data_IF_486622321002
#
_entry.id   IF_486622321002
#
_cell.length_a   1.000
_cell.length_b   1.000
_cell.length_c   1.000
_cell.angle_alpha   90.00
_cell.angle_beta   90.00
_cell.angle_gamma   90.00
#
_symmetry.space_group_name_H-M   'P 1'
#
loop_
_entity.id
_entity.type
_entity.pdbx_description
1 polymer ?
2 non-polymer ?
3 non-polymer ?
4 non-polymer ?
5 water ?
#
# COMPACT_ATOMS: atom_id res chain seq x y z
N UNK A 1 -12.57 12.62 -4.27
CA UNK A 1 -12.72 11.25 -3.72
C UNK A 1 -11.66 10.99 -2.68
N UNK A 2 -12.09 10.49 -1.52
CA UNK A 2 -11.20 10.21 -0.39
C UNK A 2 -11.15 8.69 -0.23
N UNK A 3 -10.00 8.08 -0.54
CA UNK A 3 -9.94 6.65 -0.72
C UNK A 3 -8.82 6.04 0.12
N UNK A 4 -9.07 4.83 0.58
CA UNK A 4 -8.07 3.95 1.15
C UNK A 4 -7.98 2.70 0.27
N UNK A 5 -6.74 2.28 -0.04
CA UNK A 5 -6.45 0.93 -0.54
C UNK A 5 -5.91 0.08 0.61
N UNK A 6 -6.55 -1.06 0.82
CA UNK A 6 -6.20 -2.03 1.83
C UNK A 6 -5.92 -3.34 1.11
N UNK A 7 -5.06 -4.16 1.68
CA UNK A 7 -4.79 -5.47 1.14
C UNK A 7 -3.56 -6.02 1.82
N UNK A 8 -3.51 -7.34 1.92
CA UNK A 8 -2.37 -8.02 2.50
C UNK A 8 -1.13 -7.76 1.64
N UNK A 9 0.07 -7.94 2.23
CA UNK A 9 1.28 -7.64 1.51
C UNK A 9 1.34 -8.37 0.16
N UNK A 10 1.61 -7.60 -0.89
CA UNK A 10 1.70 -8.11 -2.24
C UNK A 10 0.44 -8.10 -3.03
N UNK A 11 -0.67 -7.59 -2.45
CA UNK A 11 -2.00 -7.77 -3.08
C UNK A 11 -2.17 -6.95 -4.33
N UNK A 12 -1.31 -5.98 -4.58
CA UNK A 12 -1.38 -5.14 -5.79
C UNK A 12 -1.78 -3.69 -5.53
N UNK A 13 -1.59 -3.21 -4.31
CA UNK A 13 -2.02 -1.87 -3.97
C UNK A 13 -1.26 -0.81 -4.78
N UNK A 14 0.06 -0.91 -4.86
CA UNK A 14 0.85 0.07 -5.62
C UNK A 14 0.57 0.05 -7.10
N UNK A 15 0.43 -1.17 -7.63
CA UNK A 15 0.03 -1.34 -9.03
C UNK A 15 -1.27 -0.58 -9.35
N UNK A 16 -2.28 -0.82 -8.52
CA UNK A 16 -3.58 -0.19 -8.73
C UNK A 16 -3.55 1.29 -8.41
N UNK A 17 -2.80 1.66 -7.38
CA UNK A 17 -2.68 3.06 -7.02
C UNK A 17 -2.16 3.91 -8.17
N UNK A 18 -1.12 3.42 -8.84
CA UNK A 18 -0.56 4.16 -9.98
C UNK A 18 -1.59 4.41 -11.07
N UNK A 19 -2.47 3.43 -11.30
CA UNK A 19 -3.52 3.54 -12.30
C UNK A 19 -4.64 4.49 -11.85
N UNK A 20 -4.93 4.50 -10.54
CA UNK A 20 -5.92 5.40 -9.97
C UNK A 20 -5.40 6.84 -10.08
N UNK A 21 -4.15 7.11 -9.73
CA UNK A 21 -3.68 8.51 -9.77
C UNK A 21 -3.57 8.98 -11.24
N UNK A 22 -3.18 8.11 -12.16
CA UNK A 22 -3.11 8.49 -13.56
C UNK A 22 -4.48 8.90 -14.09
N UNK A 23 -5.51 8.16 -13.72
CA UNK A 23 -6.85 8.48 -14.20
C UNK A 23 -7.48 9.66 -13.45
N UNK A 24 -7.41 9.63 -12.13
CA UNK A 24 -8.18 10.60 -11.33
C UNK A 24 -7.39 11.78 -10.79
N UNK A 25 -6.06 11.80 -10.92
CA UNK A 25 -5.28 12.97 -10.49
C UNK A 25 -5.41 13.33 -9.02
N UNK A 26 -5.46 12.32 -8.17
CA UNK A 26 -5.42 12.52 -6.71
C UNK A 26 -4.06 12.02 -6.22
N UNK A 27 -3.58 12.56 -5.07
CA UNK A 27 -2.27 12.12 -4.63
C UNK A 27 -2.28 10.72 -4.02
N UNK A 28 -1.19 10.01 -4.30
CA UNK A 28 -0.88 8.70 -3.74
C UNK A 28 -0.09 8.86 -2.46
N UNK A 29 -0.68 8.45 -1.35
CA UNK A 29 0.01 8.49 -0.07
C UNK A 29 0.21 7.07 0.45
N UNK A 30 1.45 6.60 0.34
CA UNK A 30 1.83 5.25 0.76
C UNK A 30 2.74 5.37 1.95
N UNK A 31 2.30 4.83 3.09
CA UNK A 31 3.11 4.80 4.30
C UNK A 31 4.40 4.03 4.10
N UNK A 32 4.35 2.91 3.38
CA UNK A 32 5.57 2.19 3.09
C UNK A 32 6.59 3.03 2.31
N UNK A 33 6.11 3.73 1.28
CA UNK A 33 6.97 4.59 0.47
C UNK A 33 7.52 5.75 1.31
N UNK A 34 6.70 6.26 2.22
CA UNK A 34 7.11 7.37 3.08
C UNK A 34 8.20 6.89 4.03
N UNK A 35 8.03 5.70 4.63
CA UNK A 35 9.08 5.15 5.51
C UNK A 35 10.37 4.90 4.74
N UNK A 36 10.27 4.32 3.54
CA UNK A 36 11.48 4.09 2.71
C UNK A 36 12.23 5.38 2.35
N UNK A 37 11.46 6.44 2.06
CA UNK A 37 12.01 7.79 1.82
C UNK A 37 12.68 8.40 3.05
N UNK A 38 12.05 8.23 4.21
CA UNK A 38 12.66 8.62 5.49
C UNK A 38 13.97 7.87 5.76
N UNK A 39 13.98 6.58 5.50
CA UNK A 39 15.20 5.76 5.55
C UNK A 39 16.31 6.34 4.63
N UNK A 40 15.93 6.73 3.41
CA UNK A 40 16.87 7.36 2.49
C UNK A 40 17.37 8.74 2.98
N UNK A 41 16.51 9.54 3.61
CA UNK A 41 16.94 10.81 4.24
C UNK A 41 17.87 10.55 5.45
N UNK A 42 17.81 9.35 6.02
CA UNK A 42 18.63 8.99 7.16
C UNK A 42 18.13 9.66 8.42
N UNK A 43 16.82 9.93 8.49
CA UNK A 43 16.26 10.62 9.63
C UNK A 43 16.12 9.66 10.80
N UNK A 44 16.02 10.22 12.00
CA UNK A 44 15.81 9.41 13.20
C UNK A 44 14.50 8.59 13.04
N UNK A 45 13.48 9.22 12.49
CA UNK A 45 12.21 8.53 12.23
C UNK A 45 12.43 7.33 11.30
N UNK A 46 13.13 7.59 10.21
CA UNK A 46 13.43 6.57 9.23
C UNK A 46 14.15 5.38 9.79
N UNK A 47 15.26 5.67 10.51
CA UNK A 47 16.06 4.61 11.07
C UNK A 47 15.28 3.83 12.11
N UNK A 48 14.39 4.48 12.86
CA UNK A 48 13.57 3.75 13.82
C UNK A 48 12.57 2.86 13.11
N UNK A 49 12.03 3.34 12.00
CA UNK A 49 11.11 2.51 11.21
C UNK A 49 11.77 1.30 10.59
N UNK A 50 13.00 1.49 10.14
CA UNK A 50 13.77 0.44 9.48
C UNK A 50 13.82 -0.84 10.29
N UNK A 51 14.01 -0.74 11.60
CA UNK A 51 14.11 -1.93 12.44
C UNK A 51 12.87 -2.81 12.40
N UNK A 52 11.70 -2.19 12.36
CA UNK A 52 10.44 -2.95 12.23
C UNK A 52 10.25 -3.51 10.81
N UNK A 53 10.49 -2.66 9.83
CA UNK A 53 10.30 -3.00 8.42
C UNK A 53 11.19 -4.16 7.98
N UNK A 54 12.45 -4.15 8.43
CA UNK A 54 13.40 -5.23 8.11
C UNK A 54 12.97 -6.58 8.64
N UNK A 55 12.22 -6.59 9.73
CA UNK A 55 11.66 -7.79 10.35
C UNK A 55 10.28 -8.17 9.82
N UNK A 56 9.71 -7.31 8.97
CA UNK A 56 8.31 -7.47 8.50
C UNK A 56 7.25 -7.13 9.53
N UNK A 57 7.63 -6.43 10.61
CA UNK A 57 6.70 -5.94 11.63
C UNK A 57 6.10 -4.62 11.21
N UNK A 58 4.93 -4.31 11.75
CA UNK A 58 4.36 -2.96 11.60
C UNK A 58 5.15 -1.94 12.43
N UNK A 59 5.42 -0.79 11.83
CA UNK A 59 5.90 0.38 12.55
C UNK A 59 4.83 0.74 13.58
N UNK A 60 5.27 1.16 14.79
CA UNK A 60 4.28 1.46 15.82
C UNK A 60 3.23 2.51 15.40
N UNK A 61 2.04 2.44 15.99
CA UNK A 61 0.91 3.26 15.55
C UNK A 61 1.15 4.79 15.62
N UNK A 62 1.68 5.26 16.75
CA UNK A 62 1.69 6.70 16.98
C UNK A 62 2.55 7.43 15.95
N UNK A 63 3.76 6.91 15.67
CA UNK A 63 4.60 7.57 14.67
C UNK A 63 3.97 7.51 13.28
N UNK A 64 3.32 6.39 12.96
CA UNK A 64 2.72 6.22 11.66
C UNK A 64 1.59 7.22 11.46
N UNK A 65 0.72 7.31 12.48
CA UNK A 65 -0.39 8.32 12.49
C UNK A 65 0.14 9.73 12.26
N UNK A 66 1.26 10.06 12.89
CA UNK A 66 1.83 11.38 12.83
C UNK A 66 2.27 11.79 11.45
N UNK A 67 2.94 10.92 10.72
CA UNK A 67 3.37 11.26 9.37
C UNK A 67 2.17 11.36 8.42
N UNK A 68 1.13 10.55 8.66
CA UNK A 68 -0.10 10.61 7.87
C UNK A 68 -0.88 11.93 8.13
N UNK A 69 -1.04 12.29 9.39
CA UNK A 69 -1.69 13.56 9.74
C UNK A 69 -0.99 14.71 9.02
N UNK A 70 0.32 14.77 9.09
CA UNK A 70 1.06 15.85 8.44
C UNK A 70 0.87 15.85 6.92
N UNK A 71 0.96 14.66 6.31
CA UNK A 71 0.86 14.54 4.86
C UNK A 71 -0.54 14.98 4.36
N UNK A 72 -1.59 14.55 5.07
CA UNK A 72 -2.98 14.90 4.69
C UNK A 72 -3.33 16.35 4.89
N UNK A 73 -2.54 17.07 5.65
CA UNK A 73 -2.76 18.50 5.84
C UNK A 73 -2.37 19.40 4.64
N UNK A 74 -1.68 18.83 3.65
CA UNK A 74 -1.14 19.58 2.53
C UNK A 74 -2.23 19.98 1.52
N UNK A 75 -1.95 21.02 0.76
CA UNK A 75 -2.94 21.56 -0.20
C UNK A 75 -3.38 20.54 -1.25
N UNK A 76 -2.48 19.66 -1.64
CA UNK A 76 -2.81 18.67 -2.64
C UNK A 76 -3.84 17.60 -2.26
N UNK A 77 -4.20 17.50 -0.98
CA UNK A 77 -5.22 16.57 -0.52
C UNK A 77 -6.59 17.20 -0.33
N UNK A 78 -6.73 18.48 -0.63
CA UNK A 78 -8.00 19.16 -0.42
C UNK A 78 -9.13 18.62 -1.28
N UNK A 79 -8.82 18.14 -2.49
CA UNK A 79 -9.83 17.66 -3.43
C UNK A 79 -9.81 16.17 -3.58
N UNK A 80 -9.16 15.45 -2.67
CA UNK A 80 -9.11 14.02 -2.77
C UNK A 80 -7.73 13.47 -2.48
N UNK A 81 -7.70 12.18 -2.13
CA UNK A 81 -6.47 11.50 -1.90
C UNK A 81 -6.67 9.98 -1.96
N UNK A 82 -5.53 9.30 -2.11
CA UNK A 82 -5.48 7.86 -2.12
C UNK A 82 -4.46 7.35 -1.09
N UNK A 83 -4.96 6.96 0.07
CA UNK A 83 -4.13 6.32 1.10
C UNK A 83 -3.89 4.87 0.68
N UNK A 84 -2.66 4.41 0.84
CA UNK A 84 -2.24 3.08 0.33
C UNK A 84 -1.46 2.44 1.50
N UNK A 85 -2.08 1.43 2.13
CA UNK A 85 -1.43 0.71 3.21
C UNK A 85 -1.52 1.39 4.53
N UNK A 86 -2.39 2.38 4.64
CA UNK A 86 -2.77 2.97 5.92
C UNK A 86 -4.29 3.13 5.86
N UNK A 87 -5.06 2.73 6.87
CA UNK A 87 -4.58 2.18 8.16
C UNK A 87 -4.28 0.71 8.08
N UNK A 88 -3.49 0.25 9.05
CA UNK A 88 -3.08 -1.17 9.19
C UNK A 88 -3.51 -1.79 10.49
N UNK A 89 -4.03 -0.97 11.41
CA UNK A 89 -4.61 -1.44 12.66
C UNK A 89 -5.88 -0.65 12.92
N UNK A 90 -6.73 -1.19 13.76
CA UNK A 90 -7.96 -0.46 14.15
C UNK A 90 -7.61 0.90 14.82
N UNK A 91 -6.56 0.94 15.62
CA UNK A 91 -6.14 2.20 16.25
C UNK A 91 -5.78 3.26 15.19
N UNK A 92 -5.07 2.84 14.14
CA UNK A 92 -4.83 3.73 13.00
C UNK A 92 -6.13 4.17 12.30
N UNK A 93 -7.09 3.25 12.17
CA UNK A 93 -8.36 3.59 11.49
C UNK A 93 -9.13 4.62 12.30
N UNK A 94 -9.15 4.45 13.62
CA UNK A 94 -9.80 5.42 14.52
C UNK A 94 -9.10 6.76 14.44
N UNK A 95 -7.78 6.77 14.42
CA UNK A 95 -7.01 8.00 14.25
C UNK A 95 -7.30 8.72 12.94
N UNK A 96 -7.42 7.95 11.87
CA UNK A 96 -7.74 8.52 10.59
C UNK A 96 -9.10 9.21 10.65
N UNK A 97 -10.08 8.61 11.33
CA UNK A 97 -11.42 9.26 11.42
C UNK A 97 -11.24 10.63 12.06
N UNK A 98 -10.42 10.71 13.11
CA UNK A 98 -10.17 12.00 13.79
C UNK A 98 -9.44 12.97 12.88
N UNK A 99 -8.40 12.51 12.19
CA UNK A 99 -7.68 13.35 11.25
C UNK A 99 -8.64 13.92 10.19
N UNK A 100 -9.48 13.07 9.62
CA UNK A 100 -10.41 13.51 8.61
C UNK A 100 -11.48 14.46 9.17
N UNK A 101 -11.99 14.16 10.35
CA UNK A 101 -12.96 15.06 11.01
C UNK A 101 -12.35 16.44 11.19
N UNK A 102 -11.09 16.50 11.60
CA UNK A 102 -10.41 17.80 11.79
C UNK A 102 -10.31 18.60 10.46
N UNK A 103 -10.14 17.89 9.35
CA UNK A 103 -10.07 18.45 8.03
C UNK A 103 -11.48 18.69 7.43
N UNK A 104 -12.55 18.25 8.09
CA UNK A 104 -13.91 18.35 7.56
C UNK A 104 -14.18 17.44 6.38
N UNK A 105 -13.54 16.28 6.39
CA UNK A 105 -13.66 15.28 5.34
C UNK A 105 -14.20 13.95 5.86
N UNK A 106 -14.69 13.14 4.91
CA UNK A 106 -15.12 11.76 5.17
C UNK A 106 -14.56 10.84 4.13
N UNK A 107 -14.24 9.64 4.56
CA UNK A 107 -13.84 8.60 3.62
C UNK A 107 -15.01 8.25 2.77
N UNK A 108 -14.71 8.06 1.48
CA UNK A 108 -15.71 7.56 0.52
C UNK A 108 -15.70 6.03 0.51
N UNK A 109 -14.55 5.45 0.22
CA UNK A 109 -14.42 3.99 0.14
C UNK A 109 -13.10 3.52 0.70
N UNK A 110 -13.15 2.34 1.33
CA UNK A 110 -11.97 1.54 1.67
C UNK A 110 -12.05 0.33 0.71
N UNK A 111 -11.12 0.32 -0.24
CA UNK A 111 -11.05 -0.67 -1.31
C UNK A 111 -10.09 -1.73 -0.84
N UNK A 112 -10.65 -2.91 -0.56
CA UNK A 112 -9.88 -4.04 -0.02
C UNK A 112 -9.61 -5.02 -1.14
N UNK A 113 -8.33 -5.17 -1.52
CA UNK A 113 -7.95 -6.04 -2.63
C UNK A 113 -7.60 -7.42 -2.08
N UNK A 114 -8.38 -8.43 -2.44
CA UNK A 114 -8.30 -9.77 -1.86
C UNK A 114 -7.49 -10.71 -2.73
N UNK A 115 -6.47 -11.33 -2.13
CA UNK A 115 -5.66 -12.34 -2.81
C UNK A 115 -5.30 -13.38 -1.74
N UNK A 116 -5.30 -14.69 -2.07
CA UNK A 116 -4.93 -15.70 -1.03
C UNK A 116 -3.44 -15.66 -0.61
N UNK A 117 -3.17 -16.12 0.62
CA UNK A 117 -1.81 -16.10 1.22
C UNK A 117 -0.76 -16.75 0.32
N UNK A 118 -0.99 -17.96 -0.15
CA UNK A 118 0.03 -18.62 -1.03
C UNK A 118 0.35 -17.79 -2.27
N UNK A 119 -0.67 -17.15 -2.85
CA UNK A 119 -0.42 -16.31 -4.02
C UNK A 119 0.39 -15.08 -3.59
N UNK A 120 0.08 -14.50 -2.44
CA UNK A 120 0.83 -13.32 -2.01
C UNK A 120 2.32 -13.61 -1.78
N UNK A 121 2.64 -14.80 -1.27
CA UNK A 121 4.04 -15.16 -1.07
C UNK A 121 4.81 -15.07 -2.37
N UNK A 122 4.22 -15.64 -3.41
CA UNK A 122 4.82 -15.61 -4.72
C UNK A 122 4.83 -14.22 -5.38
N UNK A 123 3.78 -13.43 -5.14
CA UNK A 123 3.77 -12.04 -5.61
C UNK A 123 5.02 -11.30 -5.12
N UNK A 124 5.36 -11.52 -3.86
CA UNK A 124 6.47 -10.82 -3.25
C UNK A 124 7.82 -11.41 -3.61
N UNK A 125 7.96 -12.72 -3.50
CA UNK A 125 9.28 -13.28 -3.80
C UNK A 125 9.65 -13.16 -5.28
N UNK A 126 8.65 -13.16 -6.16
CA UNK A 126 8.86 -12.94 -7.60
C UNK A 126 8.91 -11.48 -8.09
N UNK A 127 8.75 -10.52 -7.17
CA UNK A 127 8.82 -9.13 -7.50
C UNK A 127 10.25 -8.71 -7.82
N UNK A 128 10.41 -7.95 -8.91
CA UNK A 128 11.70 -7.34 -9.24
C UNK A 128 11.47 -5.86 -9.52
N UNK A 129 12.37 -5.01 -9.04
CA UNK A 129 12.19 -3.55 -9.10
C UNK A 129 13.41 -2.93 -9.83
N UNK A 130 13.15 -1.92 -10.66
CA UNK A 130 14.22 -1.23 -11.37
C UNK A 130 15.02 -0.31 -10.45
N UNK A 131 16.33 -0.55 -10.39
CA UNK A 131 17.26 0.28 -9.58
C UNK A 131 17.25 1.74 -9.97
N UNK A 132 17.05 2.04 -11.25
CA UNK A 132 17.20 3.40 -11.77
C UNK A 132 15.87 4.17 -11.95
N UNK A 133 14.72 3.50 -12.11
CA UNK A 133 13.40 4.22 -12.20
C UNK A 133 12.24 3.71 -11.33
N UNK A 134 12.47 2.64 -10.56
CA UNK A 134 11.45 2.10 -9.69
C UNK A 134 10.31 1.37 -10.36
N UNK A 135 10.40 1.14 -11.67
CA UNK A 135 9.42 0.30 -12.36
C UNK A 135 9.38 -1.07 -11.68
N UNK A 136 8.18 -1.66 -11.60
CA UNK A 136 7.96 -2.95 -10.96
C UNK A 136 7.54 -4.04 -11.95
N UNK A 137 8.16 -5.21 -11.80
CA UNK A 137 7.90 -6.38 -12.61
C UNK A 137 7.64 -7.57 -11.68
N UNK A 138 7.20 -8.66 -12.27
CA UNK A 138 7.03 -9.92 -11.58
C UNK A 138 7.51 -11.03 -12.52
N UNK A 139 8.36 -11.90 -12.02
CA UNK A 139 8.99 -12.91 -12.89
C UNK A 139 7.99 -13.80 -13.62
N UNK A 140 6.87 -14.10 -12.96
CA UNK A 140 5.81 -14.86 -13.59
C UNK A 140 4.75 -13.98 -14.31
N UNK A 141 4.10 -13.10 -13.56
CA UNK A 141 2.91 -12.40 -14.02
C UNK A 141 3.15 -11.13 -14.78
N UNK A 142 4.35 -10.56 -14.72
CA UNK A 142 4.66 -9.33 -15.47
C UNK A 142 6.16 -9.19 -15.74
N UNK A 143 6.70 -10.12 -16.53
CA UNK A 143 8.15 -10.21 -16.63
C UNK A 143 8.73 -9.07 -17.47
N UNK A 144 9.98 -8.70 -17.21
CA UNK A 144 10.65 -7.77 -18.11
C UNK A 144 10.85 -8.45 -19.46
N UNK A 145 10.96 -7.65 -20.51
CA UNK A 145 11.16 -8.19 -21.84
C UNK A 145 12.51 -8.84 -21.98
N UNK A 146 13.52 -8.33 -21.27
CA UNK A 146 14.88 -8.88 -21.32
C UNK A 146 15.27 -9.19 -19.86
N UNK A 147 15.67 -10.44 -19.61
CA UNK A 147 15.91 -10.94 -18.25
C UNK A 147 16.87 -10.03 -17.49
N UNK A 148 16.48 -9.68 -16.28
CA UNK A 148 17.35 -8.91 -15.43
C UNK A 148 17.46 -7.44 -15.74
N UNK A 149 16.77 -6.92 -16.77
CA UNK A 149 16.86 -5.47 -16.99
C UNK A 149 15.50 -4.80 -17.19
N UNK A 150 15.44 -3.53 -16.83
CA UNK A 150 14.20 -2.75 -16.92
C UNK A 150 13.87 -2.47 -18.39
N UNK A 151 12.60 -2.48 -18.74
CA UNK A 151 12.18 -2.24 -20.11
C UNK A 151 12.36 -0.78 -20.57
N UNK A 152 12.20 0.17 -19.65
CA UNK A 152 11.94 1.57 -20.04
C UNK A 152 13.19 2.46 -20.02
N UNK A 153 14.11 2.16 -19.13
CA UNK A 153 15.51 2.52 -19.30
C UNK A 153 16.18 1.14 -19.39
N UNK A 154 17.48 1.04 -19.18
CA UNK A 154 18.16 -0.27 -19.26
C UNK A 154 18.65 -0.74 -17.91
N UNK A 155 17.98 -0.31 -16.85
CA UNK A 155 18.48 -0.45 -15.48
C UNK A 155 18.44 -1.87 -14.97
N UNK A 156 19.34 -2.17 -14.04
CA UNK A 156 19.37 -3.48 -13.40
C UNK A 156 18.12 -3.63 -12.53
N UNK A 157 17.56 -4.84 -12.48
CA UNK A 157 16.47 -5.13 -11.57
C UNK A 157 17.03 -5.67 -10.25
N UNK A 158 16.35 -5.33 -9.15
CA UNK A 158 16.73 -5.79 -7.80
C UNK A 158 15.50 -6.29 -7.06
N UNK A 159 15.75 -6.94 -5.93
CA UNK A 159 14.69 -7.51 -5.10
C UNK A 159 14.61 -6.70 -3.83
N UNK A 160 13.42 -6.26 -3.46
CA UNK A 160 13.29 -5.41 -2.27
C UNK A 160 13.85 -6.21 -1.05
N UNK A 161 14.53 -5.50 -0.14
CA UNK A 161 15.14 -6.18 1.00
C UNK A 161 14.14 -7.10 1.75
N UNK A 162 12.94 -6.59 1.96
CA UNK A 162 11.90 -7.26 2.72
C UNK A 162 11.06 -8.26 1.90
N UNK A 163 11.44 -8.53 0.64
CA UNK A 163 10.76 -9.53 -0.16
C UNK A 163 11.42 -10.92 -0.07
N UNK A 164 12.44 -11.09 0.77
CA UNK A 164 13.00 -12.43 1.02
C UNK A 164 11.96 -13.30 1.71
N UNK A 165 11.99 -14.62 1.47
CA UNK A 165 10.94 -15.48 2.03
C UNK A 165 10.70 -15.39 3.54
N UNK A 166 11.77 -15.26 4.35
CA UNK A 166 11.63 -15.15 5.81
C UNK A 166 10.82 -13.90 6.18
N UNK A 167 11.17 -12.76 5.58
CA UNK A 167 10.52 -11.51 5.91
C UNK A 167 9.10 -11.48 5.39
N UNK A 168 8.90 -12.00 4.17
CA UNK A 168 7.55 -12.11 3.60
C UNK A 168 6.67 -12.92 4.52
N UNK A 169 7.17 -14.05 5.05
CA UNK A 169 6.37 -14.88 5.94
C UNK A 169 5.86 -14.04 7.13
N UNK A 170 6.74 -13.23 7.71
CA UNK A 170 6.35 -12.47 8.88
C UNK A 170 5.39 -11.34 8.51
N UNK A 171 5.67 -10.67 7.40
CA UNK A 171 4.74 -9.63 6.90
C UNK A 171 3.35 -10.18 6.77
N UNK A 172 3.23 -11.37 6.18
CA UNK A 172 1.88 -11.94 6.01
C UNK A 172 1.23 -12.27 7.34
N UNK A 173 1.99 -12.89 8.26
CA UNK A 173 1.42 -13.23 9.57
C UNK A 173 0.98 -11.97 10.31
N UNK A 174 1.82 -10.95 10.34
CA UNK A 174 1.52 -9.72 11.06
C UNK A 174 0.22 -9.07 10.57
N UNK A 175 0.11 -8.97 9.25
CA UNK A 175 -1.02 -8.25 8.66
C UNK A 175 -2.28 -9.09 8.64
N UNK A 176 -2.14 -10.41 8.50
CA UNK A 176 -3.33 -11.28 8.63
C UNK A 176 -4.03 -11.17 10.00
N UNK A 177 -3.24 -11.06 11.09
CA UNK A 177 -3.76 -10.83 12.43
C UNK A 177 -4.62 -9.59 12.51
N UNK A 178 -4.25 -8.53 11.76
CA UNK A 178 -5.00 -7.25 11.77
C UNK A 178 -6.20 -7.19 10.81
N UNK A 179 -6.34 -8.17 9.93
CA UNK A 179 -7.24 -8.03 8.79
C UNK A 179 -8.72 -8.08 9.20
N UNK A 180 -9.16 -9.11 9.91
CA UNK A 180 -10.57 -9.16 10.31
C UNK A 180 -10.99 -7.92 11.16
N UNK A 181 -10.15 -7.52 12.13
CA UNK A 181 -10.52 -6.26 12.81
C UNK A 181 -10.75 -5.05 11.89
N UNK A 182 -9.88 -4.84 10.93
CA UNK A 182 -10.05 -3.75 9.99
C UNK A 182 -11.26 -3.90 9.11
N UNK A 183 -11.48 -5.11 8.59
CA UNK A 183 -12.64 -5.35 7.75
C UNK A 183 -13.91 -5.04 8.51
N UNK A 184 -14.03 -5.54 9.74
CA UNK A 184 -15.23 -5.27 10.57
C UNK A 184 -15.39 -3.78 10.84
N UNK A 185 -14.31 -3.08 11.16
CA UNK A 185 -14.39 -1.65 11.38
C UNK A 185 -15.01 -0.91 10.21
N UNK A 186 -14.54 -1.18 9.00
CA UNK A 186 -15.04 -0.48 7.83
C UNK A 186 -16.35 -1.02 7.32
N UNK A 187 -16.64 -2.30 7.56
CA UNK A 187 -18.00 -2.83 7.21
C UNK A 187 -19.08 -2.10 8.03
N UNK A 188 -18.81 -1.88 9.32
CA UNK A 188 -19.71 -1.17 10.22
C UNK A 188 -20.01 0.23 9.66
N UNK A 189 -18.98 0.87 9.10
CA UNK A 189 -19.11 2.22 8.53
C UNK A 189 -19.86 2.22 7.20
N UNK A 190 -19.87 1.05 6.57
CA UNK A 190 -20.55 0.81 5.30
C UNK A 190 -19.75 1.31 4.10
N UNK A 191 -18.43 1.49 4.28
CA UNK A 191 -17.55 2.01 3.26
C UNK A 191 -16.59 0.96 2.67
N UNK A 192 -16.58 -0.26 3.22
CA UNK A 192 -15.74 -1.37 2.71
C UNK A 192 -16.28 -1.87 1.38
N UNK A 193 -15.38 -1.97 0.40
CA UNK A 193 -15.64 -2.53 -0.88
C UNK A 193 -14.53 -3.51 -1.20
N UNK A 194 -14.92 -4.75 -1.40
CA UNK A 194 -13.96 -5.80 -1.71
C UNK A 194 -13.78 -5.92 -3.22
N UNK A 195 -12.53 -6.12 -3.63
CA UNK A 195 -12.12 -6.28 -5.02
C UNK A 195 -11.33 -7.57 -5.14
N UNK A 196 -11.64 -8.38 -6.15
CA UNK A 196 -10.91 -9.64 -6.43
C UNK A 196 -9.58 -9.27 -7.07
N UNK A 197 -8.50 -9.39 -6.30
CA UNK A 197 -7.20 -9.06 -6.85
C UNK A 197 -6.50 -10.13 -7.68
N UNK A 198 -7.13 -11.29 -7.79
CA UNK A 198 -6.60 -12.42 -8.57
C UNK A 198 -7.10 -12.39 -10.02
N UNK A 199 -6.76 -11.32 -10.70
CA UNK A 199 -7.19 -11.08 -12.09
C UNK A 199 -6.05 -10.40 -12.80
N UNK A 200 -6.10 -10.31 -14.14
CA UNK A 200 -5.17 -9.46 -14.91
C UNK A 200 -5.14 -8.09 -14.22
N UNK A 201 -3.99 -7.43 -14.23
CA UNK A 201 -3.86 -6.08 -13.61
C UNK A 201 -4.93 -5.13 -14.15
N UNK A 202 -5.20 -5.20 -15.45
CA UNK A 202 -6.19 -4.26 -16.01
C UNK A 202 -7.63 -4.59 -15.65
N UNK A 203 -7.90 -5.87 -15.36
CA UNK A 203 -9.25 -6.29 -14.96
C UNK A 203 -9.53 -5.97 -13.51
N UNK A 204 -8.48 -6.00 -12.71
CA UNK A 204 -8.59 -5.46 -11.35
C UNK A 204 -8.95 -3.99 -11.45
N UNK A 205 -8.23 -3.27 -12.30
CA UNK A 205 -8.47 -1.84 -12.44
C UNK A 205 -9.85 -1.55 -13.00
N UNK A 206 -10.31 -2.35 -13.95
CA UNK A 206 -11.65 -2.19 -14.46
C UNK A 206 -12.69 -2.29 -13.35
N UNK A 207 -12.51 -3.25 -12.42
CA UNK A 207 -13.43 -3.37 -11.28
C UNK A 207 -13.39 -2.14 -10.33
N UNK A 208 -12.20 -1.62 -10.11
CA UNK A 208 -12.03 -0.40 -9.34
C UNK A 208 -12.70 0.79 -10.06
N UNK A 209 -12.54 0.92 -11.39
CA UNK A 209 -13.15 1.99 -12.16
C UNK A 209 -14.67 1.96 -12.05
N UNK A 210 -15.23 0.77 -12.10
CA UNK A 210 -16.68 0.58 -11.98
C UNK A 210 -17.16 1.06 -10.63
N UNK A 211 -16.40 0.77 -9.61
CA UNK A 211 -16.73 1.25 -8.28
C UNK A 211 -16.63 2.77 -8.17
N UNK A 212 -15.53 3.33 -8.63
CA UNK A 212 -15.30 4.75 -8.53
C UNK A 212 -16.19 5.56 -9.43
N UNK A 213 -16.69 4.94 -10.51
CA UNK A 213 -17.73 5.52 -11.35
C UNK A 213 -18.99 5.88 -10.57
N UNK A 214 -19.33 5.12 -9.53
CA UNK A 214 -20.36 5.52 -8.56
C UNK A 214 -19.78 6.36 -7.42
#
# INVERSE_FOLDING_TARGET
MNLVLMGLPGAGKGTQAEKIVEKYGIPHISTGDMFRAAIKEGTELGLKAKSFMDKGELVPDEVTIGIVRERLSKDDCKKGFLLDGFPRTVAQAEALDNILSELGKKLDYVINIEVPKEELMERLTGRRICKTCGATYHLIFNPPKVEGICDKDGGELYQRADDNPETVANRLDVNMKQTQPLLDFYEEKGVLRNIDGQQDINKVFADIKALLGGLKQENLYFQ
#
